data_IF_709121300263
#
_entry.id   IF_709121300263
#
_cell.length_a   1.000
_cell.length_b   1.000
_cell.length_c   1.000
_cell.angle_alpha   90.00
_cell.angle_beta   90.00
_cell.angle_gamma   90.00
#
_symmetry.space_group_name_H-M   'P 1'
#
loop_
_entity.id
_entity.type
_entity.pdbx_description
1 polymer ?
#
# COMPACT_ATOMS: atom_id res chain seq x y z
N UNK A 1 -22.04 3.87 30.80
CA UNK A 1 -20.96 3.48 31.03
C UNK A 1 -20.12 2.60 30.21
N UNK A 2 -21.19 1.96 29.05
CA UNK A 2 -20.30 1.12 28.04
C UNK A 2 -20.36 1.72 27.09
N UNK A 3 -20.64 2.63 26.20
CA UNK A 3 -20.36 3.19 24.80
C UNK A 3 -19.01 3.83 24.86
N UNK A 4 -18.57 4.47 25.87
CA UNK A 4 -17.26 5.20 25.55
C UNK A 4 -16.49 4.62 25.74
N UNK A 5 -16.04 2.91 26.47
CA UNK A 5 -15.28 2.22 26.47
C UNK A 5 -15.03 1.70 24.98
N UNK A 6 -15.99 1.47 24.38
CA UNK A 6 -16.31 0.52 23.49
C UNK A 6 -15.37 1.43 21.60
N UNK A 7 -16.15 3.15 22.20
CA UNK A 7 -15.02 3.58 21.15
C UNK A 7 -13.85 3.89 20.84
N UNK A 8 -13.41 4.24 22.56
CA UNK A 8 -11.48 4.46 22.52
C UNK A 8 -11.13 2.90 22.20
N UNK A 9 -11.46 1.59 22.56
CA UNK A 9 -11.18 0.29 22.13
C UNK A 9 -11.22 0.04 20.70
N UNK A 10 -11.93 0.69 20.27
CA UNK A 10 -12.31 0.48 18.46
C UNK A 10 -10.90 1.18 17.72
N UNK A 11 -10.55 2.74 18.99
CA UNK A 11 -9.22 3.11 17.74
C UNK A 11 -8.28 2.25 18.14
N UNK A 12 -8.07 1.63 19.01
CA UNK A 12 -6.59 0.98 19.44
C UNK A 12 -7.01 -0.50 18.92
N UNK A 13 -8.04 -1.06 18.49
CA UNK A 13 -7.78 -1.81 17.49
C UNK A 13 -7.58 -1.36 16.24
N UNK A 14 -8.37 -0.21 15.82
CA UNK A 14 -7.46 0.39 13.76
C UNK A 14 -6.13 0.69 14.63
N UNK A 15 -5.36 1.12 15.49
CA UNK A 15 -4.28 1.57 15.82
C UNK A 15 -3.40 0.38 15.60
N UNK A 16 -3.75 -0.92 16.42
CA UNK A 16 -3.13 -2.39 15.81
C UNK A 16 -3.33 -2.85 14.93
N UNK A 17 -3.95 -2.57 13.57
CA UNK A 17 -4.23 -3.10 12.27
C UNK A 17 -3.05 -2.22 11.17
N UNK A 18 -2.84 -0.73 11.64
CA UNK A 18 -2.34 -0.28 10.82
C UNK A 18 -0.45 -0.03 11.53
N UNK A 19 0.09 -0.62 12.71
CA UNK A 19 0.93 -1.13 13.22
C UNK A 19 1.13 -2.32 12.47
N UNK A 20 0.29 -3.38 12.43
CA UNK A 20 0.90 -5.08 11.73
C UNK A 20 0.92 -4.46 10.48
N UNK A 21 0.23 -3.29 9.44
CA UNK A 21 0.32 -2.64 8.17
C UNK A 21 1.62 -2.59 8.03
N UNK A 22 2.21 -1.82 8.86
CA UNK A 22 3.35 -1.23 8.56
C UNK A 22 4.65 -2.27 8.77
N UNK A 23 4.29 -3.37 9.90
CA UNK A 23 5.46 -4.30 9.75
C UNK A 23 5.32 -5.28 8.10
N UNK A 24 4.23 -5.20 7.42
CA UNK A 24 4.05 -6.10 6.65
C UNK A 24 4.49 -5.44 5.30
N UNK A 25 4.19 -3.71 5.30
CA UNK A 25 4.96 -2.95 4.61
C UNK A 25 6.73 -3.32 4.80
N UNK A 26 7.49 -3.42 5.88
CA UNK A 26 8.63 -3.16 5.71
C UNK A 26 9.11 -4.43 5.78
N UNK A 27 8.20 -5.53 5.45
CA UNK A 27 8.49 -7.15 5.16
C UNK A 27 8.65 -6.97 3.63
N UNK A 28 8.02 -6.19 3.08
CA UNK A 28 7.34 -6.51 1.34
C UNK A 28 6.10 -7.65 1.72
N UNK A 29 5.55 -7.93 2.40
CA UNK A 29 4.83 -9.04 2.36
C UNK A 29 2.65 -8.73 1.86
N UNK A 30 3.17 -8.86 0.59
CA UNK A 30 2.33 -8.16 -0.08
C UNK A 30 0.78 -9.05 0.00
N UNK A 31 0.29 -10.19 0.68
CA UNK A 31 -0.34 -10.90 0.95
C UNK A 31 -0.99 -10.54 2.37
N UNK A 32 -0.51 -10.33 3.61
CA UNK A 32 -0.31 -9.40 4.28
C UNK A 32 -0.91 -8.59 4.16
N UNK A 33 -0.01 -7.19 3.28
CA UNK A 33 -1.08 -6.45 3.37
C UNK A 33 -2.25 -6.13 2.62
N UNK A 34 -2.91 -7.27 1.61
CA UNK A 34 -3.84 -7.20 1.10
C UNK A 34 -5.14 -7.94 1.60
N UNK A 35 -4.77 -8.58 3.15
CA UNK A 35 -5.67 -8.67 3.50
C UNK A 35 -5.69 -7.72 4.83
N UNK A 36 -5.14 -7.03 5.70
CA UNK A 36 -4.96 -5.85 6.07
C UNK A 36 -5.90 -4.36 5.68
N UNK A 37 -5.51 -4.47 4.42
CA UNK A 37 -6.78 -3.32 3.29
C UNK A 37 -7.87 -3.73 3.31
N UNK A 38 -8.37 -4.94 3.21
CA UNK A 38 -10.02 -5.46 3.33
C UNK A 38 -10.15 -5.26 5.00
N UNK A 39 -9.23 -5.62 5.91
CA UNK A 39 -9.67 -5.33 7.42
C UNK A 39 -9.95 -3.90 7.78
N UNK A 40 -8.95 -3.12 6.91
CA UNK A 40 -9.05 -1.52 7.35
C UNK A 40 -10.79 -1.03 6.76
N UNK A 41 -11.11 -1.63 5.60
CA UNK A 41 -12.07 -0.99 4.74
C UNK A 41 -13.48 -1.41 6.30
N UNK A 42 -13.63 -2.67 6.97
CA UNK A 42 -15.06 -2.64 7.54
C UNK A 42 -14.66 -1.50 8.59
N UNK A 43 -13.55 -1.28 9.22
CA UNK A 43 -13.64 -0.39 10.06
C UNK A 43 -13.86 1.57 9.41
N UNK A 44 -13.42 1.47 8.23
CA UNK A 44 -14.22 2.49 7.24
C UNK A 44 -15.37 3.06 7.63
N UNK A 45 -16.56 1.64 7.60
CA UNK A 45 -17.95 1.48 7.63
C UNK A 45 -18.48 1.64 8.90
N UNK A 46 -17.72 1.40 10.18
CA UNK A 46 -17.82 1.42 11.93
C UNK A 46 -17.47 2.88 12.15
N UNK A 47 -16.99 3.62 12.08
CA UNK A 47 -16.34 4.67 12.54
C UNK A 47 -17.71 6.22 12.38
N UNK A 48 -18.10 5.75 11.50
CA UNK A 48 -19.29 7.21 11.24
C UNK A 48 -20.02 6.89 12.10
N UNK A 49 -20.38 5.59 12.54
CA UNK A 49 -21.78 5.25 13.63
C UNK A 49 -21.20 5.21 15.00
N UNK A 50 -19.76 5.61 15.07
CA UNK A 50 -19.53 5.57 16.60
C UNK A 50 -19.54 6.83 17.16
N UNK A 51 -20.48 7.00 18.47
CA UNK A 51 -20.58 8.11 19.44
C UNK A 51 -19.49 7.77 20.27
N UNK A 52 -19.06 9.24 20.31
CA UNK A 52 -17.62 9.74 21.29
C UNK A 52 -18.36 10.56 21.60
N UNK A 53 -19.45 11.14 22.18
CA UNK A 53 -19.48 11.62 23.48
C UNK A 53 -19.30 11.61 24.62
N UNK A 54 -19.51 10.35 25.33
CA UNK A 54 -19.51 9.99 26.47
C UNK A 54 -18.11 9.62 26.68
N UNK A 55 -17.25 10.20 26.05
CA UNK A 55 -15.48 9.30 25.71
C UNK A 55 -14.71 10.59 26.62
N UNK A 56 -13.70 10.58 26.78
CA UNK A 56 -12.60 11.08 27.19
C UNK A 56 -11.57 11.45 26.30
N UNK A 57 -12.61 12.51 26.17
CA UNK A 57 -11.45 13.66 24.34
C UNK A 57 -10.24 13.93 24.54
N UNK A 58 -9.54 13.81 25.71
CA UNK A 58 -7.73 13.53 25.59
C UNK A 58 -7.41 12.71 25.15
N UNK A 59 -8.14 11.42 25.66
CA UNK A 59 -7.79 10.37 25.21
C UNK A 59 -8.19 9.72 23.42
N UNK A 60 -8.89 9.97 22.90
CA UNK A 60 -9.85 10.10 21.76
C UNK A 60 -8.81 11.05 20.57
N UNK A 61 -8.24 12.11 21.06
CA UNK A 61 -7.22 13.07 20.35
C UNK A 61 -5.66 12.47 20.38
N UNK A 62 -5.12 12.13 21.78
CA UNK A 62 -4.27 10.81 21.61
C UNK A 62 -4.30 10.00 20.65
N UNK A 63 -5.19 9.22 20.29
CA UNK A 63 -5.02 8.03 19.56
C UNK A 63 -5.16 8.41 18.06
N UNK A 64 -6.39 9.34 17.72
CA UNK A 64 -6.51 9.86 16.55
C UNK A 64 -5.22 10.51 16.23
N UNK A 65 -3.89 11.31 16.76
CA UNK A 65 -3.23 11.55 16.48
C UNK A 65 -1.66 10.30 16.06
N UNK A 66 -2.17 9.27 16.72
CA UNK A 66 -1.55 7.92 16.04
C UNK A 66 -1.73 7.27 15.08
N UNK A 67 -2.74 7.16 15.10
CA UNK A 67 -3.65 7.09 13.58
C UNK A 67 -2.85 7.72 12.86
N UNK A 68 -2.87 9.13 12.95
CA UNK A 68 -2.38 9.61 11.61
C UNK A 68 -1.41 9.33 11.22
N UNK A 69 -0.38 9.40 12.37
CA UNK A 69 1.28 9.10 11.81
C UNK A 69 1.72 7.79 11.06
N UNK A 70 0.95 6.62 12.24
CA UNK A 70 1.01 5.27 11.15
C UNK A 70 0.43 5.60 9.59
N UNK A 71 -1.15 5.92 9.33
CA UNK A 71 -1.41 6.09 8.12
C UNK A 71 -0.20 6.62 7.39
N UNK A 72 0.18 8.45 7.66
CA UNK A 72 1.38 8.47 7.28
C UNK A 72 2.57 7.67 6.99
N UNK A 73 3.04 7.42 7.89
CA UNK A 73 4.04 6.13 7.60
C UNK A 73 3.76 5.30 6.60
N UNK A 74 2.49 4.33 6.87
CA UNK A 74 2.35 3.56 5.63
C UNK A 74 2.17 4.26 4.43
N UNK A 75 1.41 5.11 4.31
CA UNK A 75 1.71 5.66 2.86
C UNK A 75 3.01 5.88 2.45
N UNK A 76 3.86 6.50 3.08
CA UNK A 76 5.35 6.72 2.49
C UNK A 76 5.65 5.77 2.33
N UNK A 77 6.09 4.34 2.99
CA UNK A 77 6.24 3.10 2.70
C UNK A 77 5.67 2.29 1.83
N UNK A 78 4.62 2.88 1.24
CA UNK A 78 4.11 2.28 0.16
C UNK A 78 4.18 2.83 -0.99
N UNK A 79 4.10 4.24 -1.08
CA UNK A 79 5.10 5.23 -1.92
C UNK A 79 6.50 5.10 -2.43
N UNK A 80 7.49 4.37 -1.03
CA UNK A 80 8.81 4.05 -1.47
C UNK A 80 8.73 2.81 -2.32
N UNK A 81 8.16 1.62 -1.55
CA UNK A 81 7.86 0.65 -2.65
C UNK A 81 7.56 0.37 -4.29
N UNK A 82 6.80 1.54 -4.16
CA UNK A 82 6.16 1.29 -5.65
C UNK A 82 7.50 2.32 -6.38
N UNK A 83 8.12 3.25 -6.01
CA UNK A 83 8.77 4.19 -6.84
C UNK A 83 10.32 3.49 -6.99
N UNK A 84 10.55 2.51 -6.13
CA UNK A 84 11.67 1.30 -6.17
C UNK A 84 11.38 0.37 -7.06
N UNK A 85 9.89 -0.08 -7.00
CA UNK A 85 9.50 -0.88 -8.51
C UNK A 85 9.73 -0.59 -9.53
N UNK A 86 8.75 1.01 -9.99
CA UNK A 86 9.04 1.30 -11.11
C UNK A 86 10.51 1.80 -11.91
N UNK A 87 11.46 1.95 -10.71
CA UNK A 87 12.95 2.20 -10.60
C UNK A 87 13.57 1.16 -11.49
N UNK A 88 13.23 -0.04 -11.07
CA UNK A 88 13.55 -1.88 -11.60
C UNK A 88 12.95 -1.39 -13.00
N UNK A 89 11.83 -1.72 -13.13
CA UNK A 89 11.29 -1.60 -14.46
C UNK A 89 11.94 -1.21 -15.38
N UNK A 90 11.81 0.42 -15.11
CA UNK A 90 12.90 0.97 -16.09
C UNK A 90 14.04 0.75 -16.70
N UNK A 91 14.95 0.55 -15.53
CA UNK A 91 16.23 -0.17 -15.49
C UNK A 91 16.50 -1.52 -16.07
N UNK A 92 15.27 -2.56 -16.24
CA UNK A 92 14.65 -3.70 -17.27
C UNK A 92 14.43 -3.15 -18.43
N UNK A 93 13.75 -2.24 -19.10
CA UNK A 93 13.42 -1.50 -20.37
C UNK A 93 14.21 -1.20 -20.90
N UNK A 94 15.30 -0.32 -20.21
CA UNK A 94 16.78 0.25 -20.62
C UNK A 94 17.82 -1.13 -21.31
N UNK A 95 17.80 -1.68 -20.29
CA UNK A 95 18.80 -2.75 -20.43
C UNK A 95 18.14 -3.78 -21.83
N UNK A 96 16.96 -4.22 -21.91
CA UNK A 96 16.46 -4.59 -23.16
C UNK A 96 16.46 -3.91 -24.43
N UNK A 97 16.58 -2.51 -24.58
CA UNK A 97 16.90 -1.78 -25.54
C UNK A 97 18.09 -1.80 -26.31
N UNK A 98 19.00 -1.59 -24.80
CA UNK A 98 20.35 -1.86 -25.26
C UNK A 98 20.82 -3.08 -26.14
N UNK A 99 20.72 -4.27 -25.73
CA UNK A 99 20.79 -5.60 -26.02
C UNK A 99 20.15 -5.68 -27.19
N UNK A 100 19.22 -5.15 -27.47
CA UNK A 100 18.83 -5.04 -29.08
C UNK A 100 19.42 -4.39 -29.95
N UNK A 101 19.93 -3.12 -29.57
CA UNK A 101 20.85 -2.33 -30.14
C UNK A 101 22.60 -2.21 -30.36
N UNK A 102 22.95 -3.07 -29.53
CA UNK A 102 24.05 -4.15 -30.19
C UNK A 102 24.20 -5.64 -31.06
N UNK A 103 24.37 -5.36 -32.03
CA UNK A 103 24.42 -6.61 -33.12
C UNK A 103 23.64 -7.07 -33.87
N UNK A 104 23.00 -6.41 -34.82
CA UNK A 104 22.60 -6.88 -35.76
C UNK A 104 23.61 -6.28 -37.06
N UNK A 105 24.64 -7.58 -37.23
CA UNK A 105 25.55 -6.85 -38.39
C UNK A 105 24.95 -7.63 -39.44
N UNK A 106 23.79 -8.35 -39.77
CA UNK A 106 23.66 -8.71 -40.98
C UNK A 106 22.43 -7.77 -41.43
N UNK A 107 22.48 -7.13 -42.71
CA UNK A 107 20.94 -6.66 -43.26
C UNK A 107 19.96 -7.24 -43.26
N UNK A 108 18.61 -7.36 -43.13
CA UNK A 108 17.40 -6.89 -43.51
C UNK A 108 16.24 -6.60 -42.68
N UNK A 109 15.72 -5.56 -43.04
CA UNK A 109 14.83 -4.56 -42.34
C UNK A 109 13.52 -5.81 -42.60
N UNK A 110 12.83 -6.42 -41.57
CA UNK A 110 11.83 -7.09 -41.88
C UNK A 110 11.54 -6.71 -40.33
N UNK A 111 10.23 -5.91 -40.41
CA UNK A 111 9.31 -5.93 -39.75
C UNK A 111 8.33 -6.58 -39.28
N UNK A 112 8.49 -7.22 -37.68
CA UNK A 112 8.58 -9.04 -37.65
C UNK A 112 7.78 -8.25 -35.71
N UNK A 113 6.57 -8.00 -36.16
CA UNK A 113 5.28 -8.25 -35.05
C UNK A 113 6.17 -7.74 -34.26
N UNK A 114 5.77 -6.61 -33.45
CA UNK A 114 5.32 -5.82 -31.96
C UNK A 114 4.24 -5.86 -31.43
N UNK A 115 3.99 -7.08 -31.56
CA UNK A 115 2.62 -7.42 -30.56
C UNK A 115 2.39 -8.51 -29.90
N UNK A 116 2.63 -8.51 -28.38
CA UNK A 116 2.46 -9.75 -27.81
C UNK A 116 3.35 -9.70 -26.40
N UNK A 117 4.29 -8.79 -25.81
CA UNK A 117 4.98 -9.11 -25.14
C UNK A 117 4.27 -7.79 -23.89
N UNK A 118 2.91 -7.49 -24.31
CA UNK A 118 2.27 -6.66 -22.99
C UNK A 118 0.90 -6.40 -23.36
N UNK A 119 0.29 -8.23 -23.14
CA UNK A 119 -0.72 -8.64 -23.09
C UNK A 119 -1.01 -9.43 -22.25
N UNK A 120 -0.85 -9.19 -20.70
CA UNK A 120 -1.43 -9.88 -19.64
C UNK A 120 -2.00 -8.99 -18.58
N UNK A 121 -3.04 -8.37 -19.11
CA UNK A 121 -4.05 -7.95 -18.24
C UNK A 121 -4.76 -9.25 -18.04
N UNK A 122 -5.18 -10.04 -17.09
CA UNK A 122 -6.47 -10.52 -16.43
C UNK A 122 -6.09 -10.87 -14.92
#
# INVERSE_FOLDING_TARGET
>A
MKASQNSLALLKEFSGILHREKEALLKNDGATIEALVQEKQKFLEILPTVDFADSDRSEIERNVKVIQQLQETNLLLTKQALSYQETIMDALAQGAKKSSATYSKKGQYQAVERANLIDHSL
#
